data_IF_766240757983
#
_entry.id   IF_766240757983
#
_cell.length_a   1.000
_cell.length_b   1.000
_cell.length_c   1.000
_cell.angle_alpha   90.00
_cell.angle_beta   90.00
_cell.angle_gamma   90.00
#
_symmetry.space_group_name_H-M   'P 1'
#
loop_
_entity.id
_entity.type
_entity.pdbx_description
1 polymer ?
#
# COMPACT_ATOMS: atom_id res chain seq x y z
N UNK A 1 -13.20 8.49 -29.06
CA UNK A 1 -13.72 9.66 -28.23
C UNK A 1 -14.74 8.89 -28.31
N UNK A 2 -15.51 9.02 -26.72
CA UNK A 2 -16.80 8.41 -25.85
C UNK A 2 -17.98 9.18 -26.60
N UNK A 3 -19.08 8.71 -26.87
CA UNK A 3 -20.12 9.46 -27.33
C UNK A 3 -21.43 9.78 -26.37
N UNK A 4 -20.81 9.97 -24.56
CA UNK A 4 -21.80 10.06 -23.74
C UNK A 4 -20.89 11.36 -23.62
N UNK A 5 -19.25 11.90 -23.36
CA UNK A 5 -18.68 13.09 -22.74
C UNK A 5 -18.04 13.55 -23.83
N UNK A 6 -17.89 13.15 -25.15
CA UNK A 6 -17.26 13.59 -26.79
C UNK A 6 -15.38 14.27 -26.30
N UNK A 7 -14.93 12.82 -24.93
CA UNK A 7 -13.69 13.40 -24.57
C UNK A 7 -12.72 12.26 -25.01
N UNK A 8 -11.33 12.14 -25.06
CA UNK A 8 -11.15 10.25 -25.05
C UNK A 8 -9.52 10.80 -24.10
N UNK A 9 -8.96 10.71 -22.91
CA UNK A 9 -9.92 9.72 -21.67
C UNK A 9 -11.10 10.65 -21.06
N UNK A 10 -12.52 10.24 -21.34
CA UNK A 10 -13.69 10.27 -20.46
C UNK A 10 -12.98 11.36 -19.32
N UNK A 11 -13.89 12.11 -19.31
CA UNK A 11 -14.38 13.09 -17.97
C UNK A 11 -14.96 12.57 -16.97
N UNK A 12 -14.36 13.01 -15.83
CA UNK A 12 -14.34 11.93 -14.40
C UNK A 12 -16.11 11.88 -14.09
N UNK A 13 -16.90 12.40 -14.45
CA UNK A 13 -18.19 12.60 -13.84
C UNK A 13 -18.79 12.13 -15.47
N UNK A 14 -18.12 11.44 -16.32
CA UNK A 14 -18.74 10.50 -17.74
C UNK A 14 -18.99 8.82 -17.15
N UNK A 15 -20.07 8.21 -16.83
CA UNK A 15 -20.48 7.08 -16.43
C UNK A 15 -19.71 5.92 -16.96
N UNK A 16 -18.29 6.53 -18.62
CA UNK A 16 -17.59 5.47 -19.20
C UNK A 16 -16.57 5.45 -18.51
N UNK A 17 -16.11 6.59 -17.50
CA UNK A 17 -14.77 7.37 -16.87
C UNK A 17 -14.19 6.16 -16.05
N UNK A 18 -13.56 5.20 -16.29
CA UNK A 18 -12.59 4.80 -15.21
C UNK A 18 -11.49 5.06 -15.26
N UNK A 19 -10.70 4.92 -14.04
CA UNK A 19 -9.18 5.40 -13.50
C UNK A 19 -8.82 4.21 -13.88
N UNK A 20 -7.58 4.36 -14.19
CA UNK A 20 -6.75 3.23 -14.14
C UNK A 20 -6.03 2.62 -13.36
N UNK A 21 -5.74 1.41 -12.42
CA UNK A 21 -4.99 1.19 -11.90
C UNK A 21 -4.36 -0.13 -12.26
N UNK A 22 -2.85 -0.28 -11.77
CA UNK A 22 -2.45 -1.52 -11.58
C UNK A 22 -2.44 -2.54 -10.96
N UNK A 23 -2.12 -2.01 -9.66
CA UNK A 23 -2.18 -2.47 -8.15
C UNK A 23 -3.93 -2.65 -7.22
N UNK A 24 -4.05 -3.64 -6.63
CA UNK A 24 -5.19 -2.95 -5.50
C UNK A 24 -4.50 -3.22 -4.24
N UNK A 25 -5.31 -2.20 -3.67
CA UNK A 25 -5.07 -2.22 -1.94
C UNK A 25 -5.81 -3.44 -1.58
N UNK A 26 -4.48 -4.01 -0.40
CA UNK A 26 -4.96 -4.96 -0.03
C UNK A 26 -5.77 -5.28 0.85
N UNK A 27 -5.73 -3.98 1.84
CA UNK A 27 -6.69 -3.53 2.67
C UNK A 27 -8.23 -3.06 2.45
N UNK A 28 -8.22 -1.82 1.64
CA UNK A 28 -9.61 -1.43 0.92
C UNK A 28 -10.45 -2.29 0.17
N UNK A 29 -9.88 -2.73 -1.04
CA UNK A 29 -10.21 -3.52 -1.86
C UNK A 29 -9.84 -2.41 -3.45
N UNK A 30 -9.65 -1.02 -3.22
CA UNK A 30 -9.37 -0.08 -3.98
C UNK A 30 -8.17 0.30 -4.85
N UNK A 31 -8.44 0.24 -6.02
CA UNK A 31 -7.38 0.32 -6.90
C UNK A 31 -6.46 1.65 -6.91
N UNK A 32 -4.89 1.01 -6.10
CA UNK A 32 -3.92 2.54 -6.28
C UNK A 32 -3.74 3.16 -7.95
N UNK A 33 -4.30 4.34 -7.77
CA UNK A 33 -3.89 5.34 -9.18
C UNK A 33 -2.72 6.24 -8.80
N UNK A 34 -2.10 7.12 -10.33
CA UNK A 34 -1.35 7.35 -10.80
C UNK A 34 -1.46 8.76 -9.85
N UNK A 35 -0.24 8.97 -8.76
CA UNK A 35 -0.20 9.67 -7.95
C UNK A 35 -0.26 9.70 -6.48
N UNK A 36 -0.84 8.40 -6.36
CA UNK A 36 -1.02 8.13 -5.26
C UNK A 36 -0.07 7.05 -4.61
N UNK A 37 0.36 7.47 -2.91
CA UNK A 37 1.13 6.55 -2.73
C UNK A 37 1.08 5.22 -1.98
N UNK A 38 1.77 4.44 -1.94
CA UNK A 38 1.76 3.11 -1.70
C UNK A 38 2.86 2.18 -1.51
N UNK A 39 2.60 1.25 0.04
CA UNK A 39 4.14 0.34 -0.63
C UNK A 39 4.00 -1.07 -1.20
N UNK A 40 4.44 -1.79 -1.57
CA UNK A 40 4.46 -3.24 -2.04
C UNK A 40 5.37 -4.22 -1.16
N UNK A 41 5.26 -5.37 0.02
CA UNK A 41 5.76 -5.85 0.38
C UNK A 41 6.69 -7.27 -0.32
N UNK A 42 7.32 -7.88 0.24
CA UNK A 42 7.82 -8.96 -0.42
C UNK A 42 7.06 -10.83 -0.96
N UNK A 43 5.92 -10.69 -0.51
CA UNK A 43 4.56 -11.11 -0.64
C UNK A 43 4.04 -11.01 -1.95
N UNK A 44 4.13 -9.73 -2.53
CA UNK A 44 3.51 -9.28 -3.59
C UNK A 44 2.48 -8.59 -3.67
N UNK A 45 2.17 -8.44 -2.53
CA UNK A 45 0.82 -7.14 -1.85
C UNK A 45 1.21 -5.83 -2.06
N UNK A 46 -0.15 -5.26 -2.04
CA UNK A 46 -0.10 -3.15 -2.17
C UNK A 46 -0.75 -2.94 -1.39
N UNK A 47 -0.44 -1.48 -0.24
CA UNK A 47 -1.43 -0.83 0.27
C UNK A 47 -1.14 0.60 -0.40
N UNK A 48 -2.18 1.13 0.33
CA UNK A 48 -2.14 2.64 -0.08
C UNK A 48 -1.57 3.13 1.43
N UNK A 49 -1.18 4.32 1.21
CA UNK A 49 0.17 4.22 2.25
C UNK A 49 -1.25 5.26 3.61
N UNK A 50 -1.78 5.61 3.21
CA UNK A 50 -3.55 6.20 4.08
C UNK A 50 -4.17 5.00 4.76
N UNK A 51 -3.95 3.68 4.09
CA UNK A 51 -4.82 2.42 4.49
C UNK A 51 -3.74 1.70 5.73
N UNK A 52 -2.33 2.13 5.51
CA UNK A 52 -1.89 1.69 7.10
C UNK A 52 -2.30 2.29 8.10
N UNK A 53 -3.30 1.10 9.25
CA UNK A 53 -4.06 1.62 10.38
C UNK A 53 -3.25 2.00 11.47
N UNK A 54 -2.11 0.83 11.49
CA UNK A 54 -0.98 1.64 12.57
C UNK A 54 0.09 1.04 12.19
N UNK A 55 1.43 1.19 12.71
CA UNK A 55 2.79 1.12 13.09
C UNK A 55 3.03 -0.79 13.25
N UNK A 56 2.07 -1.56 13.91
CA UNK A 56 2.17 -3.02 14.18
C UNK A 56 1.85 -3.52 13.26
N UNK A 57 0.72 -3.28 12.50
CA UNK A 57 0.06 -3.70 11.22
C UNK A 57 0.85 -3.91 10.10
N UNK A 58 1.70 -2.41 10.14
CA UNK A 58 2.72 -2.81 9.53
C UNK A 58 3.66 -3.54 9.27
N UNK A 59 4.75 -3.58 10.64
CA UNK A 59 5.64 -4.36 10.83
C UNK A 59 5.21 -5.52 10.23
N UNK A 60 3.72 -6.12 10.89
CA UNK A 60 3.44 -7.36 10.84
C UNK A 60 3.22 -7.77 9.51
N UNK A 61 2.70 -6.92 8.54
CA UNK A 61 2.82 -6.56 7.23
C UNK A 61 3.72 -7.07 6.09
N UNK A 62 4.78 -6.16 6.71
CA UNK A 62 6.15 -6.98 6.45
C UNK A 62 6.72 -7.83 6.44
N UNK A 63 6.35 -8.58 7.63
CA UNK A 63 6.74 -9.83 7.98
C UNK A 63 8.19 -9.56 8.75
N UNK A 64 7.91 -8.57 9.40
CA UNK A 64 8.75 -8.34 10.58
C UNK A 64 7.92 -9.27 11.92
N UNK A 65 8.65 -8.95 12.96
CA UNK A 65 8.68 -8.81 14.50
C UNK A 65 9.54 -7.98 15.13
N UNK A 66 8.70 -7.25 16.54
CA UNK A 66 9.06 -6.80 17.35
C UNK A 66 10.10 -7.70 18.24
N UNK A 67 11.20 -7.21 18.27
CA UNK A 67 11.96 -7.95 19.56
C UNK A 67 11.87 -7.02 20.32
N UNK A 68 11.94 -7.36 21.91
CA UNK A 68 12.55 -7.22 23.26
C UNK A 68 14.12 -7.03 23.33
N UNK A 69 14.99 -6.43 23.72
CA UNK A 69 16.38 -7.68 24.22
C UNK A 69 16.33 -7.45 25.59
N UNK A 70 16.57 -8.76 25.31
CA UNK A 70 16.84 -9.51 27.24
C UNK A 70 18.26 -9.36 27.76
N UNK A 71 17.91 -9.71 28.97
CA UNK A 71 19.43 -9.74 29.70
C UNK A 71 20.85 -10.54 29.10
N UNK A 72 20.25 -11.49 28.39
CA UNK A 72 21.01 -12.75 28.27
C UNK A 72 21.76 -12.35 26.56
N UNK A 73 21.23 -11.21 26.00
CA UNK A 73 21.95 -10.26 24.43
C UNK A 73 22.96 -10.24 24.94
N UNK A 74 23.12 -9.40 26.15
CA UNK A 74 24.52 -8.46 26.48
C UNK A 74 25.43 -8.96 25.84
N UNK A 75 26.46 -8.43 24.94
CA UNK A 75 27.88 -9.03 24.88
C UNK A 75 28.61 -8.59 25.92
N UNK A 76 29.59 -8.94 26.84
CA UNK A 76 30.35 -8.86 27.47
C UNK A 76 31.80 -7.85 27.07
N UNK A 77 31.50 -6.31 27.32
CA UNK A 77 32.67 -5.57 26.64
C UNK A 77 34.31 -5.80 27.14
N UNK A 78 34.40 -6.59 27.73
CA UNK A 78 35.32 -7.16 28.19
C UNK A 78 36.55 -8.01 27.33
N UNK A 79 37.37 -8.05 26.31
CA UNK A 79 38.27 -8.50 26.15
C UNK A 79 39.47 -8.03 26.35
#
# INVERSE_FOLDING_TARGET
MCNICGNNPCLTRCPNFHQKYNYLCCYCGGGILSGQDYLRNSEGQYIHRDCIPCTDYLIDWLGYRVETMDEEDYKDENY
#
